data_IF_579003221306
#
_entry.id   IF_579003221306
#
_cell.length_a   1.000
_cell.length_b   1.000
_cell.length_c   1.000
_cell.angle_alpha   90.00
_cell.angle_beta   90.00
_cell.angle_gamma   90.00
#
_symmetry.space_group_name_H-M   'P 1'
#
loop_
_entity.id
_entity.type
_entity.pdbx_description
1 polymer ?
#
# COMPACT_ATOMS: atom_id res chain seq x y z
N UNK A 1 41.66 -6.06 1.91
CA UNK A 1 40.49 -5.96 2.74
C UNK A 1 39.11 -5.67 1.60
N UNK A 2 38.19 -7.24 1.34
CA UNK A 2 37.30 -6.91 0.34
C UNK A 2 35.85 -5.84 1.15
N UNK A 3 35.26 -4.92 0.41
CA UNK A 3 34.18 -4.33 1.03
C UNK A 3 33.04 -5.67 0.66
N UNK A 4 32.83 -5.82 1.93
CA UNK A 4 31.18 -6.33 1.80
C UNK A 4 30.12 -5.84 1.03
N UNK A 5 30.16 -6.48 0.02
CA UNK A 5 28.58 -6.28 -0.65
C UNK A 5 27.27 -6.10 0.26
N UNK A 6 26.98 -4.91 0.63
CA UNK A 6 25.85 -5.39 1.39
C UNK A 6 24.65 -5.75 0.56
N UNK A 7 23.57 -6.77 1.22
CA UNK A 7 23.12 -7.61 0.46
C UNK A 7 21.92 -6.54 -0.45
N UNK A 8 22.15 -6.76 -1.83
CA UNK A 8 21.15 -5.71 -2.01
C UNK A 8 19.72 -6.92 -2.10
N UNK A 9 19.03 -5.99 -1.71
CA UNK A 9 17.38 -6.72 -1.88
C UNK A 9 17.10 -6.80 -3.58
N UNK A 10 17.46 -7.67 -3.66
CA UNK A 10 17.21 -7.90 -5.24
C UNK A 10 15.75 -7.42 -5.30
N UNK A 11 14.96 -6.91 -6.64
CA UNK A 11 13.51 -7.27 -6.99
C UNK A 11 14.05 -8.32 -7.83
N UNK A 12 13.62 -10.00 -6.97
CA UNK A 12 13.89 -10.81 -7.62
C UNK A 12 12.91 -10.79 -8.93
N UNK A 13 13.68 -11.07 -10.17
CA UNK A 13 13.39 -10.93 -11.13
C UNK A 13 11.78 -11.55 -11.55
N UNK A 14 11.07 -10.51 -11.14
CA UNK A 14 9.87 -10.26 -11.74
C UNK A 14 9.85 -10.40 -13.24
N UNK A 15 9.32 -10.66 -14.23
CA UNK A 15 9.13 -10.52 -15.45
C UNK A 15 7.98 -9.64 -15.94
N UNK A 16 8.66 -8.44 -15.56
CA UNK A 16 7.55 -7.20 -16.21
C UNK A 16 8.03 -7.30 -17.69
N UNK A 17 6.69 -7.34 -17.65
CA UNK A 17 6.23 -7.28 -19.38
C UNK A 17 6.31 -5.28 -19.99
N UNK A 18 6.41 -4.82 -18.87
CA UNK A 18 6.27 -2.83 -19.17
C UNK A 18 7.44 -2.46 -19.11
N UNK A 19 8.54 -2.84 -18.99
CA UNK A 19 9.79 -1.69 -19.50
C UNK A 19 10.95 -2.13 -18.40
N UNK A 20 11.61 -0.88 -17.95
CA UNK A 20 12.75 -1.21 -17.20
C UNK A 20 12.37 -1.18 -15.76
N UNK A 21 13.40 -1.97 -15.00
CA UNK A 21 12.99 -1.48 -13.55
C UNK A 21 14.34 -0.99 -13.14
N UNK A 22 14.12 0.15 -12.35
CA UNK A 22 15.41 0.57 -11.93
C UNK A 22 15.66 1.04 -10.64
N UNK A 23 16.38 -0.11 -9.68
CA UNK A 23 16.65 0.07 -8.52
C UNK A 23 16.92 0.82 -7.62
N UNK A 24 16.85 1.92 -7.05
CA UNK A 24 16.74 3.00 -5.90
C UNK A 24 17.36 2.22 -5.03
N UNK A 25 17.64 1.04 -4.68
CA UNK A 25 18.45 0.89 -3.00
C UNK A 25 17.24 0.99 -1.84
N UNK A 26 17.69 0.46 -0.71
CA UNK A 26 17.12 0.89 0.43
C UNK A 26 17.64 2.17 1.19
N UNK A 27 16.24 3.13 1.57
CA UNK A 27 16.35 3.94 2.23
C UNK A 27 17.11 4.11 3.90
N UNK A 28 17.88 4.90 3.92
CA UNK A 28 18.92 5.18 5.02
C UNK A 28 18.11 5.43 6.05
N UNK A 29 17.65 4.72 6.85
CA UNK A 29 16.71 5.57 8.09
C UNK A 29 17.38 5.57 9.08
N UNK A 30 17.17 6.18 9.64
CA UNK A 30 18.33 6.62 11.27
C UNK A 30 16.91 6.94 12.27
N UNK A 31 16.48 6.25 13.14
CA UNK A 31 16.05 6.15 14.73
C UNK A 31 16.69 7.13 15.38
N UNK A 32 15.63 8.31 15.99
CA UNK A 32 15.86 9.40 16.65
C UNK A 32 16.27 8.98 17.63
N UNK A 33 17.50 9.09 18.54
CA UNK A 33 17.95 8.74 20.03
C UNK A 33 16.88 8.93 21.00
N UNK A 34 17.03 8.31 21.81
CA UNK A 34 15.39 8.67 22.53
C UNK A 34 14.52 9.24 22.02
N UNK A 35 13.71 8.99 20.83
CA UNK A 35 12.40 9.11 20.90
C UNK A 35 11.46 9.05 21.41
N UNK A 36 10.91 10.51 22.71
CA UNK A 36 10.32 9.95 23.49
C UNK A 36 8.37 9.81 22.98
N UNK A 37 7.51 8.91 23.11
CA UNK A 37 6.40 8.98 23.08
C UNK A 37 5.63 10.07 23.09
N UNK A 38 4.92 10.85 22.17
CA UNK A 38 3.97 12.02 22.15
C UNK A 38 2.67 11.45 22.79
N UNK A 39 2.00 11.91 23.96
CA UNK A 39 0.68 11.19 24.43
C UNK A 39 1.30 9.74 24.49
N UNK A 40 0.00 9.00 23.72
CA UNK A 40 0.38 7.51 23.46
C UNK A 40 1.27 7.21 22.41
N UNK A 41 1.36 8.34 21.38
CA UNK A 41 1.67 7.64 20.20
C UNK A 41 3.28 7.46 19.97
N UNK A 42 3.82 6.24 19.67
CA UNK A 42 5.37 5.97 19.91
C UNK A 42 6.23 6.47 18.66
N UNK A 43 7.62 6.71 19.02
CA UNK A 43 8.33 7.07 18.15
C UNK A 43 8.18 7.66 16.98
N UNK A 44 7.26 9.47 17.28
CA UNK A 44 6.81 9.76 16.35
C UNK A 44 7.82 10.99 15.36
N UNK A 45 9.05 11.10 15.98
CA UNK A 45 10.26 11.81 15.46
C UNK A 45 10.54 10.89 15.00
N UNK A 46 11.34 9.59 14.70
CA UNK A 46 11.58 8.17 13.97
C UNK A 46 10.63 8.24 13.08
N UNK A 47 9.61 7.94 12.88
CA UNK A 47 8.37 7.71 12.11
C UNK A 47 8.47 8.86 11.08
N UNK A 48 8.18 10.19 11.48
CA UNK A 48 8.05 11.07 10.84
C UNK A 48 9.32 11.41 9.79
N UNK A 49 10.49 11.49 10.08
CA UNK A 49 11.29 11.72 9.46
C UNK A 49 12.18 10.57 8.59
N UNK A 50 11.53 9.15 8.44
CA UNK A 50 11.88 8.15 7.89
C UNK A 50 10.47 8.45 6.57
N UNK A 51 9.38 8.89 7.03
CA UNK A 51 8.24 9.24 6.14
C UNK A 51 8.94 10.50 5.02
N UNK A 52 9.52 11.41 5.34
CA UNK A 52 9.83 12.69 4.64
C UNK A 52 11.06 11.91 3.50
N UNK A 53 12.09 10.99 3.72
CA UNK A 53 12.91 10.44 3.13
C UNK A 53 11.59 9.57 1.95
N UNK A 54 11.02 8.69 2.48
CA UNK A 54 10.02 8.10 1.82
C UNK A 54 9.23 8.92 0.84
N UNK A 55 8.69 10.30 1.14
CA UNK A 55 7.88 11.08 0.19
C UNK A 55 9.04 11.79 -0.80
N UNK A 56 10.59 12.39 -0.45
CA UNK A 56 11.20 12.70 -1.40
C UNK A 56 11.79 11.73 -2.17
N UNK A 57 12.13 10.84 -1.83
CA UNK A 57 12.06 9.69 -3.04
C UNK A 57 10.89 9.04 -3.79
N UNK A 58 9.45 8.59 -3.58
CA UNK A 58 8.33 8.82 -4.43
C UNK A 58 8.40 10.28 -5.09
N UNK A 59 8.18 10.88 -4.51
CA UNK A 59 8.35 12.35 -5.18
C UNK A 59 9.29 12.36 -6.52
N UNK A 60 10.39 11.65 -6.11
CA UNK A 60 11.53 11.78 -7.60
C UNK A 60 11.24 10.59 -8.46
N UNK A 61 10.71 9.80 -8.22
CA UNK A 61 10.50 8.55 -9.31
C UNK A 61 9.36 8.76 -9.93
N UNK A 62 8.32 9.22 -9.41
CA UNK A 62 7.21 9.58 -10.29
C UNK A 62 7.31 11.04 -10.62
N UNK A 63 7.86 11.80 -10.92
CA UNK A 63 8.56 12.88 -11.68
C UNK A 63 9.16 12.80 -12.81
N UNK A 64 9.41 11.86 -12.49
CA UNK A 64 10.16 10.89 -13.65
C UNK A 64 9.43 9.71 -14.54
N UNK A 65 8.05 9.63 -14.65
CA UNK A 65 6.62 9.46 -14.89
C UNK A 65 7.27 7.57 -14.72
N UNK A 66 7.70 7.27 -13.55
CA UNK A 66 7.90 6.12 -13.33
C UNK A 66 6.82 5.58 -12.46
N UNK A 67 6.68 4.29 -12.25
CA UNK A 67 5.85 4.17 -11.20
C UNK A 67 6.65 3.46 -10.11
N UNK A 68 6.08 4.01 -9.15
CA UNK A 68 7.27 4.00 -7.86
C UNK A 68 7.06 2.37 -7.11
N UNK A 69 7.59 1.80 -6.93
CA UNK A 69 7.15 0.68 -5.69
C UNK A 69 8.06 0.89 -4.87
N UNK A 70 7.39 0.76 -3.31
CA UNK A 70 7.52 0.66 -2.39
C UNK A 70 7.55 -0.12 -1.49
N UNK A 71 8.73 -1.42 -0.88
CA UNK A 71 8.86 -2.35 -0.53
C UNK A 71 8.77 -1.58 1.07
N UNK A 72 7.33 -1.26 1.96
CA UNK A 72 8.03 -1.08 2.87
C UNK A 72 7.72 -1.73 4.58
N UNK A 73 8.09 -1.00 5.51
CA UNK A 73 8.57 -1.63 6.56
C UNK A 73 6.58 -2.36 7.09
N UNK A 74 6.06 -1.34 7.82
CA UNK A 74 4.92 -1.19 8.74
C UNK A 74 3.62 -0.53 7.91
N UNK A 75 2.67 -0.12 7.77
CA UNK A 75 1.52 0.84 6.63
C UNK A 75 2.20 2.35 7.04
N UNK A 76 2.95 2.78 8.18
CA UNK A 76 3.06 4.19 8.25
C UNK A 76 3.61 4.85 6.95
N UNK A 77 4.36 4.03 6.30
CA UNK A 77 5.22 4.97 5.06
C UNK A 77 4.29 5.26 3.76
N UNK A 78 2.73 4.90 4.24
CA UNK A 78 2.10 5.24 3.08
C UNK A 78 1.51 7.11 3.61
N UNK A 79 2.26 7.35 4.74
CA UNK A 79 2.10 8.56 4.67
C UNK A 79 3.19 9.56 3.80
N UNK A 80 4.17 9.11 3.92
CA UNK A 80 5.16 9.63 3.07
C UNK A 80 4.90 9.37 1.33
N UNK A 81 4.46 8.04 1.26
CA UNK A 81 4.59 7.69 -0.21
C UNK A 81 3.35 8.34 -0.94
N UNK A 82 2.83 8.62 -0.23
CA UNK A 82 1.00 9.05 -0.37
C UNK A 82 1.39 10.56 -0.78
N UNK A 83 2.05 11.56 -0.18
CA UNK A 83 2.33 12.81 0.10
C UNK A 83 3.38 13.03 -0.99
N UNK A 84 4.46 12.22 -0.93
CA UNK A 84 5.75 11.99 -1.94
C UNK A 84 4.72 12.01 -3.65
N UNK A 85 3.58 10.92 -3.48
CA UNK A 85 3.39 10.85 -5.28
C UNK A 85 2.57 12.17 -5.29
N UNK A 86 1.45 12.82 -4.38
CA UNK A 86 0.90 13.94 -4.64
C UNK A 86 1.14 14.81 -5.05
N UNK A 87 2.90 15.56 -4.51
CA UNK A 87 3.57 16.47 -4.98
C UNK A 87 3.53 16.38 -6.61
N UNK A 88 3.84 15.48 -7.75
CA UNK A 88 4.14 14.93 -9.17
C UNK A 88 2.16 14.81 -9.69
N UNK A 89 1.58 14.58 -8.84
CA UNK A 89 -0.01 13.78 -9.40
C UNK A 89 -0.78 14.38 -8.07
N UNK A 90 -1.36 15.72 -8.01
CA UNK A 90 -2.30 16.24 -6.96
C UNK A 90 -3.71 15.73 -7.39
N UNK A 91 -3.62 15.58 -8.33
CA UNK A 91 -5.13 14.96 -8.67
C UNK A 91 -5.12 13.19 -8.24
N UNK A 92 -4.13 11.98 -7.74
CA UNK A 92 -3.83 10.78 -7.60
C UNK A 92 -5.71 10.46 -6.67
N UNK A 93 -5.90 9.18 -7.02
CA UNK A 93 -6.86 8.33 -6.31
C UNK A 93 -5.80 7.32 -5.64
N UNK A 94 -6.60 6.82 -4.68
CA UNK A 94 -6.30 5.83 -3.51
C UNK A 94 -6.99 4.86 -3.52
N UNK A 95 -6.45 3.51 -3.46
CA UNK A 95 -6.75 2.11 -3.43
C UNK A 95 -6.27 1.46 -2.25
N UNK A 96 -7.01 1.60 -1.45
CA UNK A 96 -6.22 0.82 -0.02
C UNK A 96 -6.70 -0.14 0.15
N UNK A 97 -6.40 -1.46 -0.16
CA UNK A 97 -6.41 -2.92 0.33
C UNK A 97 -6.01 -3.39 1.67
N UNK A 98 -6.76 -3.77 2.19
CA UNK A 98 -6.52 -4.15 3.11
C UNK A 98 -7.51 -4.50 4.47
N UNK A 99 -6.90 -5.29 5.39
CA UNK A 99 -7.80 -5.90 6.62
C UNK A 99 -8.43 -4.48 7.67
N UNK A 100 -7.46 -3.55 7.89
CA UNK A 100 -7.59 -2.73 8.57
C UNK A 100 -8.28 -0.95 7.86
N UNK A 101 -8.47 -0.28 8.54
CA UNK A 101 -8.76 1.12 7.93
C UNK A 101 -7.62 2.09 7.81
N UNK A 102 -6.84 1.96 8.72
CA UNK A 102 -5.34 2.50 9.75
C UNK A 102 -6.01 3.98 8.90
N UNK A 103 -6.98 4.58 9.74
CA UNK A 103 -7.48 6.19 10.04
C UNK A 103 -7.70 6.53 11.85
N UNK A 104 -7.15 5.93 11.97
CA UNK A 104 -7.19 6.54 13.29
C UNK A 104 -6.15 7.84 13.78
N UNK A 105 -6.73 8.07 14.75
CA UNK A 105 -5.93 9.72 15.06
C UNK A 105 -5.06 9.54 16.28
N UNK A 106 -3.88 10.47 16.39
CA UNK A 106 -3.88 10.61 17.73
C UNK A 106 -3.85 10.34 18.70
N UNK A 107 -5.05 10.86 18.82
CA UNK A 107 -6.18 10.86 19.84
C UNK A 107 -6.91 9.40 19.92
N UNK A 108 -7.87 9.25 19.12
CA UNK A 108 -8.53 8.09 18.79
C UNK A 108 -7.55 6.67 19.00
N UNK A 109 -6.48 6.64 18.47
CA UNK A 109 -5.93 5.41 18.31
C UNK A 109 -5.50 5.03 19.79
N UNK A 110 -5.92 3.12 19.88
CA UNK A 110 -5.89 2.82 21.24
C UNK A 110 -4.84 2.03 21.44
N UNK A 111 -3.25 2.00 20.66
CA UNK A 111 -2.08 1.05 20.73
C UNK A 111 -1.31 2.62 20.74
N UNK A 112 -1.81 3.57 19.85
CA UNK A 112 -0.72 4.56 19.37
C UNK A 112 0.31 4.43 18.72
N UNK A 113 -0.06 3.35 17.97
CA UNK A 113 1.18 2.78 17.17
C UNK A 113 0.41 3.61 15.67
N UNK A 114 1.72 4.56 14.97
CA UNK A 114 1.47 5.32 13.75
C UNK A 114 0.86 4.36 12.24
N UNK A 115 1.34 2.97 12.55
CA UNK A 115 0.84 2.29 11.40
C UNK A 115 -0.95 2.40 11.23
N UNK A 116 -1.88 2.28 12.35
CA UNK A 116 -2.72 2.35 12.02
C UNK A 116 -3.31 3.60 11.99
N UNK A 117 -2.83 4.94 11.79
CA UNK A 117 -3.09 6.08 11.70
C UNK A 117 -2.41 6.71 10.44
N UNK A 118 -1.93 6.47 9.40
CA UNK A 118 -1.21 7.21 7.78
C UNK A 118 -2.70 8.24 7.28
N UNK A 119 -3.68 7.11 7.03
CA UNK A 119 -4.84 8.24 6.32
C UNK A 119 -5.13 9.65 7.11
N UNK A 120 -4.92 9.47 8.36
CA UNK A 120 -5.38 10.65 9.37
C UNK A 120 -4.24 11.76 8.92
N UNK A 121 -3.06 11.53 8.61
CA UNK A 121 -2.20 12.60 8.37
C UNK A 121 -2.36 13.14 6.83
N UNK A 122 -2.46 12.14 5.62
CA UNK A 122 -2.94 12.73 4.48
C UNK A 122 -4.44 13.21 4.09
N UNK A 123 -5.60 12.77 4.85
CA UNK A 123 -6.59 13.55 4.14
C UNK A 123 -6.87 14.79 4.59
N UNK A 124 -7.43 15.64 3.78
CA UNK A 124 -7.71 17.17 4.22
C UNK A 124 -8.61 17.35 5.23
N UNK A 125 -9.88 16.46 5.08
CA UNK A 125 -11.25 16.28 6.17
C UNK A 125 -10.64 16.17 7.63
N UNK A 126 -9.42 14.97 7.64
CA UNK A 126 -9.34 14.69 8.81
C UNK A 126 -8.05 15.87 9.65
N UNK A 127 -7.74 16.71 8.81
CA UNK A 127 -6.82 18.06 9.88
C UNK A 127 -7.76 18.68 10.78
N UNK A 128 -9.03 18.33 11.13
CA UNK A 128 -9.34 18.89 12.28
C UNK A 128 -9.15 18.14 13.49
N UNK A 129 -9.26 17.08 12.92
CA UNK A 129 -9.11 15.71 13.61
C UNK A 129 -7.49 15.45 14.28
N UNK A 130 -6.30 15.81 13.45
CA UNK A 130 -5.23 15.80 13.69
C UNK A 130 -4.97 16.42 14.33
N UNK A 131 -3.91 16.44 15.79
CA UNK A 131 -3.40 17.18 16.34
C UNK A 131 -1.83 17.34 15.50
N UNK A 132 -0.83 18.00 15.63
CA UNK A 132 0.44 18.48 15.20
C UNK A 132 1.30 17.55 16.07
N UNK A 133 1.75 16.44 15.25
CA UNK A 133 2.73 15.38 15.97
C UNK A 133 4.36 15.60 15.74
N UNK A 134 4.94 15.52 16.74
CA UNK A 134 6.17 16.47 16.40
C UNK A 134 7.15 15.19 15.22
N UNK A 135 7.44 15.37 14.23
CA UNK A 135 8.15 14.51 13.69
C UNK A 135 7.83 14.89 12.11
N UNK A 136 6.23 15.14 11.86
CA UNK A 136 5.53 15.60 10.72
C UNK A 136 4.95 16.72 10.24
N UNK A 137 5.83 18.09 11.12
CA UNK A 137 5.68 19.37 10.56
C UNK A 137 5.85 19.47 9.08
N UNK A 138 6.22 18.34 8.27
CA UNK A 138 6.38 18.88 6.58
C UNK A 138 5.47 18.55 6.34
N UNK A 139 4.29 17.28 6.63
CA UNK A 139 3.55 16.73 6.26
C UNK A 139 2.10 18.29 6.29
N UNK A 140 1.75 17.77 4.47
CA UNK A 140 0.27 18.34 4.60
C UNK A 140 -0.75 17.85 4.10
N UNK A 141 -1.99 17.62 4.70
CA UNK A 141 -3.04 16.86 3.91
C UNK A 141 -3.10 17.35 2.39
N UNK A 142 -2.97 16.41 1.89
CA UNK A 142 -3.02 16.08 0.34
C UNK A 142 -4.46 15.37 -0.68
N UNK A 143 -4.76 14.44 0.15
CA UNK A 143 -5.92 13.56 -0.51
C UNK A 143 -7.41 14.38 0.18
N UNK A 144 -8.05 14.03 -1.02
CA UNK A 144 -9.93 14.47 -0.43
C UNK A 144 -10.03 12.61 0.31
N UNK A 145 -10.72 13.20 0.85
CA UNK A 145 -11.77 11.53 1.52
C UNK A 145 -12.37 10.85 0.26
N UNK A 146 -13.14 11.41 -0.64
CA UNK A 146 -13.90 10.98 -1.35
C UNK A 146 -12.91 10.38 -2.58
N UNK A 147 -11.46 10.95 -2.70
CA UNK A 147 -10.49 10.01 -3.78
C UNK A 147 -9.98 8.76 -3.35
N UNK A 148 -10.33 8.33 -2.21
CA UNK A 148 -10.14 7.01 -1.13
C UNK A 148 -10.86 5.87 -1.27
N UNK A 149 -10.63 4.96 -1.69
CA UNK A 149 -11.40 3.41 -1.32
C UNK A 149 -10.95 2.36 -0.92
N UNK A 150 -11.66 1.97 0.38
CA UNK A 150 -11.71 0.60 0.72
C UNK A 150 -11.78 -0.57 0.15
N UNK A 151 -11.19 -1.56 0.11
CA UNK A 151 -11.52 -3.18 -0.15
C UNK A 151 -10.60 -4.27 0.46
N UNK A 152 -11.63 -4.32 1.38
CA UNK A 152 -11.26 -6.04 2.23
C UNK A 152 -11.11 -5.81 3.64
N UNK A 153 -11.50 -4.73 4.37
CA UNK A 153 -12.21 -4.12 6.00
C UNK A 153 -12.32 -5.07 6.46
N UNK A 154 -11.95 -5.80 7.47
CA UNK A 154 -12.74 -6.74 8.50
C UNK A 154 -12.85 -6.40 10.02
N UNK A 155 -11.37 -5.78 10.02
CA UNK A 155 -11.65 -5.26 11.28
C UNK A 155 -11.12 -3.78 11.68
N UNK A 156 -11.85 -3.03 12.19
CA UNK A 156 -12.03 -1.33 11.64
C UNK A 156 -12.63 -0.95 13.49
N UNK A 157 -11.92 -0.16 13.59
CA UNK A 157 -12.02 0.72 15.18
C UNK A 157 -13.29 1.16 15.26
N UNK A 158 -14.01 1.30 16.70
CA UNK A 158 -15.34 2.29 16.13
C UNK A 158 -14.91 3.50 15.97
N UNK A 159 -13.97 4.43 16.06
CA UNK A 159 -13.32 5.70 15.75
C UNK A 159 -13.09 5.71 14.22
N UNK A 160 -12.90 4.78 14.10
CA UNK A 160 -12.07 4.83 12.01
C UNK A 160 -13.35 4.45 11.32
N UNK A 161 -14.31 3.65 12.27
CA UNK A 161 -16.14 3.28 11.71
C UNK A 161 -16.76 4.75 11.45
N UNK A 162 -16.48 5.79 12.19
CA UNK A 162 -17.24 6.79 13.08
C UNK A 162 -16.62 7.77 11.41
N UNK A 163 -15.07 7.84 11.47
CA UNK A 163 -14.58 8.94 10.39
C UNK A 163 -15.40 8.16 8.69
N UNK A 164 -15.01 6.67 8.65
CA UNK A 164 -15.56 6.44 7.20
C UNK A 164 -17.10 7.07 7.09
N UNK A 165 -17.98 6.71 7.94
CA UNK A 165 -19.23 7.43 8.01
C UNK A 165 -19.34 8.88 7.77
N UNK A 166 -19.02 9.34 8.70
CA UNK A 166 -19.20 10.74 8.33
C UNK A 166 -18.35 11.50 7.36
N UNK A 167 -17.09 11.04 6.91
CA UNK A 167 -16.56 11.66 5.54
C UNK A 167 -16.90 10.99 4.42
N UNK A 168 -18.51 10.06 4.65
CA UNK A 168 -18.60 9.01 3.60
C UNK A 168 -17.33 8.57 2.09
N UNK A 169 -16.49 8.04 2.92
CA UNK A 169 -15.48 7.38 2.33
C UNK A 169 -15.88 5.63 1.93
N UNK A 170 -15.68 5.40 0.43
CA UNK A 170 -16.22 4.47 -0.15
C UNK A 170 -15.69 2.98 0.37
N UNK A 171 -16.51 2.68 1.18
CA UNK A 171 -15.50 1.21 1.86
C UNK A 171 -16.16 -0.10 1.48
N UNK A 172 -15.52 -0.95 0.54
CA UNK A 172 -16.07 -2.26 0.29
C UNK A 172 -15.43 -3.49 0.87
N UNK A 173 -15.99 -3.73 2.22
CA UNK A 173 -15.71 -4.52 3.46
C UNK A 173 -15.41 -5.94 3.16
N UNK A 174 -15.26 -7.35 3.90
CA UNK A 174 -14.80 -8.85 3.03
C UNK A 174 -16.58 -9.09 3.01
N UNK A 175 -17.91 -7.88 3.60
CA UNK A 175 -19.03 -8.43 3.64
C UNK A 175 -19.26 -8.24 1.94
N UNK A 176 -19.07 -7.12 1.94
CA UNK A 176 -19.41 -6.27 -0.13
C UNK A 176 -18.77 -7.72 -0.95
N UNK A 177 -17.55 -7.82 -0.77
CA UNK A 177 -16.75 -9.03 -1.51
C UNK A 177 -17.54 -10.07 -1.29
N UNK A 178 -17.86 -10.85 -0.43
CA UNK A 178 -19.27 -12.10 -0.37
C UNK A 178 -20.08 -11.53 -1.57
N UNK A 179 -20.92 -10.29 -0.75
CA UNK A 179 -22.24 -10.18 -1.38
C UNK A 179 -21.83 -9.78 -2.97
N UNK A 180 -21.24 -9.42 -3.11
CA UNK A 180 -21.39 -8.80 -4.72
C UNK A 180 -20.07 -9.68 -5.80
N UNK A 181 -18.92 -10.15 -5.25
CA UNK A 181 -18.03 -10.57 -5.87
C UNK A 181 -16.83 -9.71 -6.26
N UNK A 182 -16.11 -10.15 -6.14
CA UNK A 182 -14.36 -9.09 -6.13
C UNK A 182 -14.50 -8.09 -7.27
N UNK A 183 -14.88 -8.83 -8.49
CA UNK A 183 -15.12 -7.96 -10.03
C UNK A 183 -15.90 -7.39 -9.59
N UNK A 184 -17.31 -6.91 -9.15
CA UNK A 184 -17.99 -5.95 -9.08
C UNK A 184 -18.05 -5.03 -7.91
N UNK A 185 -17.01 -5.72 -6.92
CA UNK A 185 -16.57 -4.55 -6.03
C UNK A 185 -15.30 -3.71 -6.72
N UNK A 186 -14.17 -4.31 -7.82
CA UNK A 186 -13.62 -3.04 -8.41
C UNK A 186 -13.85 -2.26 -9.33
N UNK A 187 -14.90 -3.23 -10.15
CA UNK A 187 -15.96 -2.21 -11.20
C UNK A 187 -16.35 -0.57 -10.37
N UNK A 188 -17.32 -0.93 -9.47
CA UNK A 188 -17.93 -0.03 -8.63
C UNK A 188 -17.05 1.23 -7.67
N UNK A 189 -15.69 0.56 -7.29
CA UNK A 189 -14.49 1.17 -6.62
C UNK A 189 -13.86 2.08 -7.78
N UNK A 190 -13.86 1.28 -8.72
CA UNK A 190 -12.75 2.51 -9.78
C UNK A 190 -14.08 3.26 -10.24
N UNK A 191 -15.26 3.38 -10.49
CA UNK A 191 -15.85 4.12 -11.43
C UNK A 191 -16.13 4.95 -10.13
N UNK A 192 -16.32 4.71 -8.87
CA UNK A 192 -16.47 5.78 -8.05
C UNK A 192 -15.66 7.00 -7.71
N UNK A 193 -14.67 6.43 -7.68
CA UNK A 193 -13.35 7.15 -7.02
C UNK A 193 -12.77 8.31 -8.21
N UNK A 194 -13.05 7.47 -9.46
CA UNK A 194 -12.47 8.16 -10.90
C UNK A 194 -13.80 7.57 -12.32
N UNK A 195 -14.75 8.30 -11.78
CA UNK A 195 -15.55 8.03 -13.18
C UNK A 195 -15.23 8.28 -14.75
N UNK A 196 -14.63 9.19 -14.45
CA UNK A 196 -13.90 9.29 -16.44
C UNK A 196 -12.56 8.56 -16.82
N UNK A 197 -12.14 7.28 -15.64
CA UNK A 197 -10.80 6.80 -16.11
C UNK A 197 -9.65 7.84 -16.44
N UNK A 198 -9.23 8.24 -15.92
CA UNK A 198 -8.08 9.31 -16.15
C UNK A 198 -6.98 9.53 -15.23
N UNK A 199 -7.04 9.21 -13.94
CA UNK A 199 -6.85 9.38 -12.96
C UNK A 199 -5.81 8.70 -12.61
N UNK A 200 -4.48 9.34 -12.49
CA UNK A 200 -3.16 7.91 -11.50
C UNK A 200 -3.97 7.58 -10.06
N UNK A 201 -3.62 6.04 -10.02
CA UNK A 201 -3.86 5.36 -9.26
C UNK A 201 -2.68 5.10 -8.15
N UNK A 202 -2.81 5.60 -7.46
CA UNK A 202 -2.23 4.98 -5.61
C UNK A 202 -2.73 4.12 -5.24
N UNK A 203 -1.90 2.69 -5.14
CA UNK A 203 -2.73 1.75 -4.76
C UNK A 203 -1.90 1.35 -3.31
N UNK A 204 -2.05 0.97 -2.11
CA UNK A 204 -1.50 0.98 -0.98
C UNK A 204 -2.11 -0.81 -0.46
N UNK A 205 -1.30 -1.70 -0.44
CA UNK A 205 -1.70 -3.10 -0.41
C UNK A 205 -0.91 -3.40 0.96
N UNK A 206 -1.82 -3.56 1.87
CA UNK A 206 -1.04 -4.61 3.00
C UNK A 206 -1.45 -6.17 2.61
N UNK A 207 -0.79 -6.75 2.99
CA UNK A 207 -0.43 -7.76 3.01
C UNK A 207 -1.02 -9.07 3.66
N UNK A 208 -1.78 -7.81 5.14
CA UNK A 208 -2.32 -8.67 6.01
C UNK A 208 -4.32 -8.64 5.09
N UNK A 209 -4.32 -7.82 4.38
CA UNK A 209 -5.82 -8.01 3.57
C UNK A 209 -6.07 -9.50 3.19
N UNK A 210 -5.05 -9.79 2.63
CA UNK A 210 -5.06 -11.55 2.13
C UNK A 210 -5.42 -12.40 3.89
N UNK A 211 -6.24 -13.38 3.80
CA UNK A 211 -6.51 -14.23 4.76
C UNK A 211 -5.18 -15.02 5.79
N UNK A 212 -5.15 -15.02 6.61
CA UNK A 212 -4.19 -16.05 7.10
C UNK A 212 -3.31 -17.06 6.86
N UNK A 213 -4.26 -17.65 6.20
CA UNK A 213 -3.61 -18.61 5.37
C UNK A 213 -2.76 -18.96 4.08
N UNK A 214 -2.60 -17.31 3.87
CA UNK A 214 -1.99 -17.03 2.27
C UNK A 214 -0.49 -16.06 2.70
N UNK A 215 -0.79 -15.36 3.71
CA UNK A 215 0.10 -14.24 4.70
C UNK A 215 0.17 -14.50 6.25
N UNK A 216 0.59 -15.35 6.68
CA UNK A 216 0.77 -15.15 8.12
C UNK A 216 1.85 -14.78 8.64
N UNK A 217 2.59 -14.40 7.78
CA UNK A 217 3.91 -12.95 8.28
C UNK A 217 3.97 -12.24 7.85
N UNK A 218 2.68 -11.57 9.16
CA UNK A 218 2.56 -10.30 9.15
C UNK A 218 2.08 -10.04 10.61
N UNK A 219 2.01 -8.07 11.30
CA UNK A 219 1.99 -7.72 12.11
C UNK A 219 0.40 -8.00 12.74
N UNK A 220 -0.64 -8.29 12.18
CA UNK A 220 -2.27 -8.08 12.55
C UNK A 220 -2.84 -8.59 11.94
N UNK A 221 -2.37 -10.21 11.66
CA UNK A 221 -3.39 -10.87 10.98
C UNK A 221 -4.85 -11.21 11.53
N UNK A 222 -5.84 -11.11 10.54
CA UNK A 222 -7.21 -11.36 10.92
C UNK A 222 -7.70 -12.40 9.73
N UNK A 223 -8.44 -12.98 10.26
CA UNK A 223 -9.04 -14.21 9.63
C UNK A 223 -10.39 -13.56 8.39
N UNK A 224 -10.80 -14.58 7.59
CA UNK A 224 -11.88 -14.14 6.50
C UNK A 224 -11.19 -13.49 5.19
N UNK A 225 -9.95 -12.92 5.41
CA UNK A 225 -9.51 -12.23 4.32
C UNK A 225 -9.62 -12.46 2.72
N UNK A 226 -9.19 -11.75 2.06
CA UNK A 226 -8.84 -11.89 0.51
C UNK A 226 -8.44 -13.55 0.69
N UNK A 227 -8.66 -14.23 -0.87
CA UNK A 227 -8.02 -15.25 -1.20
C UNK A 227 -6.95 -14.97 -2.31
N UNK A 228 -6.06 -15.34 -2.39
CA UNK A 228 -4.70 -15.17 -3.61
C UNK A 228 -5.44 -14.71 -4.89
N UNK A 229 -6.59 -15.64 -5.05
CA UNK A 229 -7.05 -15.39 -6.22
C UNK A 229 -8.23 -14.05 -6.66
N UNK A 230 -8.76 -13.40 -5.44
CA UNK A 230 -9.35 -12.16 -5.12
C UNK A 230 -8.30 -11.34 -5.25
N UNK A 231 -6.81 -11.62 -4.52
CA UNK A 231 -5.99 -10.38 -4.76
C UNK A 231 -5.66 -10.10 -5.89
N UNK A 232 -5.44 -11.53 -6.91
CA UNK A 232 -4.89 -11.64 -8.19
C UNK A 232 -5.76 -10.88 -9.46
N UNK A 233 -6.97 -10.41 -9.08
CA UNK A 233 -8.26 -10.28 -9.78
C UNK A 233 -8.20 -8.72 -9.56
N UNK A 234 -7.75 -8.01 -8.52
CA UNK A 234 -7.84 -6.55 -7.57
C UNK A 234 -6.07 -5.79 -8.81
N UNK A 235 -5.39 -7.19 -8.80
CA UNK A 235 -3.63 -6.65 -9.46
C UNK A 235 -4.32 -6.27 -11.00
N UNK A 236 -4.58 -7.41 -11.49
CA UNK A 236 -4.81 -7.71 -12.90
C UNK A 236 -6.05 -6.35 -13.69
N UNK A 237 -7.11 -6.34 -12.66
CA UNK A 237 -7.78 -4.91 -12.84
C UNK A 237 -7.46 -3.42 -13.01
N UNK A 238 -6.21 -3.73 -11.88
CA UNK A 238 -5.63 -2.57 -11.66
C UNK A 238 -4.26 -2.20 -13.05
N UNK A 239 -3.55 -3.13 -12.91
CA UNK A 239 -2.80 -3.38 -14.07
C UNK A 239 -3.37 -3.10 -15.26
N UNK A 240 -4.28 -3.51 -15.87
CA UNK A 240 -5.10 -3.19 -16.89
C UNK A 240 -5.78 -1.97 -17.24
N UNK A 241 -5.66 -1.05 -15.78
CA UNK A 241 -6.62 0.39 -16.79
C UNK A 241 -4.77 1.51 -17.49
N UNK A 242 -3.90 0.45 -16.55
CA UNK A 242 -2.86 1.71 -17.19
C UNK A 242 -2.49 2.98 -16.60
N UNK A 243 -3.17 3.06 -15.42
CA UNK A 243 -2.83 4.05 -14.52
C UNK A 243 -1.75 4.46 -13.14
N UNK A 244 -1.88 2.86 -12.38
CA UNK A 244 -0.79 2.27 -11.66
C UNK A 244 0.46 3.27 -11.85
N UNK A 245 0.64 4.01 -10.78
CA UNK A 245 1.57 4.85 -10.96
C UNK A 245 2.17 4.83 -9.60
N UNK A 246 2.29 4.85 -8.37
CA UNK A 246 2.76 4.47 -6.93
C UNK A 246 1.91 3.14 -6.44
N UNK A 247 2.68 1.78 -5.74
CA UNK A 247 2.69 0.81 -5.56
C UNK A 247 3.31 0.91 -4.46
N UNK A 248 2.31 0.69 -2.88
CA UNK A 248 3.03 0.62 -1.64
C UNK A 248 2.36 -1.20 -1.35
N UNK A 249 3.40 -2.00 -0.88
CA UNK A 249 3.57 -3.46 -0.08
C UNK A 249 3.76 -3.16 0.84
N UNK A 250 3.04 -3.42 2.35
CA UNK A 250 3.42 -3.38 2.97
C UNK A 250 3.61 -4.60 4.17
N UNK A 251 3.70 -4.66 5.75
CA UNK A 251 3.31 -4.82 7.03
C UNK A 251 4.08 -6.57 6.71
N UNK A 252 4.54 -7.03 5.86
CA UNK A 252 5.71 -8.14 5.06
C UNK A 252 6.49 -8.17 6.50
N UNK A 253 6.30 -8.89 7.90
CA UNK A 253 7.29 -9.23 8.44
C UNK A 253 7.52 -10.92 9.02
N UNK A 254 9.11 -10.96 8.09
CA UNK A 254 9.29 -12.38 8.05
C UNK A 254 9.62 -12.81 9.53
N UNK A 255 9.77 -12.05 10.43
CA UNK A 255 10.13 -12.33 12.05
C UNK A 255 9.03 -13.35 12.64
N UNK A 256 7.28 -12.85 12.86
CA UNK A 256 6.59 -12.95 13.19
C UNK A 256 5.75 -14.45 12.67
N UNK A 257 6.64 -15.39 11.72
CA UNK A 257 6.13 -16.75 11.02
C UNK A 257 6.81 -17.99 11.65
N UNK A 258 6.21 -19.28 10.87
CA UNK A 258 7.53 -20.21 11.14
C UNK A 258 8.41 -20.04 9.51
N UNK A 259 9.22 -20.52 9.39
CA UNK A 259 9.80 -20.64 8.04
C UNK A 259 8.76 -21.20 6.78
N UNK A 260 7.66 -22.20 6.96
CA UNK A 260 7.23 -21.97 6.43
C UNK A 260 5.83 -21.02 5.71
N UNK A 261 5.29 -20.24 6.87
CA UNK A 261 4.43 -19.36 7.14
C UNK A 261 5.38 -18.02 6.24
N UNK A 262 6.96 -17.88 6.61
CA UNK A 262 7.37 -16.83 5.95
C UNK A 262 7.12 -16.99 4.17
N UNK A 263 8.01 -18.51 3.99
CA UNK A 263 7.93 -18.31 2.36
C UNK A 263 6.68 -18.48 1.56
N UNK A 264 5.20 -18.56 2.48
CA UNK A 264 4.11 -18.76 1.60
C UNK A 264 3.74 -17.18 2.15
N UNK A 265 4.16 -16.11 3.02
CA UNK A 265 3.73 -14.70 2.61
C UNK A 265 4.28 -14.32 1.68
N UNK A 266 5.87 -14.55 1.40
CA UNK A 266 6.88 -13.97 0.73
C UNK A 266 6.12 -14.25 -0.94
N UNK A 267 5.90 -15.60 -1.33
CA UNK A 267 5.78 -16.09 -2.01
C UNK A 267 3.80 -15.33 -3.05
N UNK A 268 3.41 -14.98 -1.96
CA UNK A 268 1.75 -14.43 -2.24
C UNK A 268 2.29 -12.91 -2.62
N UNK A 269 3.08 -12.35 -1.88
CA UNK A 269 3.57 -11.26 -1.55
C UNK A 269 4.04 -10.72 -3.47
N UNK A 270 4.80 -11.56 -3.57
CA UNK A 270 5.35 -11.66 -4.91
C UNK A 270 4.53 -11.93 -6.12
N UNK A 271 3.85 -12.95 -6.26
CA UNK A 271 3.30 -12.88 -7.10
C UNK A 271 1.60 -11.85 -7.19
N UNK A 272 0.79 -11.67 -5.97
CA UNK A 272 0.56 -10.42 -6.40
C UNK A 272 0.97 -9.44 -6.87
N UNK A 273 2.19 -8.69 -6.44
CA UNK A 273 3.00 -8.00 -6.52
C UNK A 273 3.36 -7.81 -8.52
N UNK A 274 3.49 -9.27 -8.56
CA UNK A 274 4.29 -9.52 -10.10
C UNK A 274 2.53 -9.31 -10.89
N UNK A 275 1.35 -9.69 -10.68
CA UNK A 275 -0.04 -9.19 -11.14
C UNK A 275 -0.45 -7.76 -11.32
N UNK A 276 0.26 -6.73 -10.39
CA UNK A 276 -0.25 -5.39 -10.53
C UNK A 276 0.59 -4.74 -11.55
N UNK A 277 2.00 -5.27 -11.89
CA UNK A 277 2.98 -5.40 -13.20
C UNK A 277 2.71 -6.10 -14.42
N UNK A 278 1.78 -6.46 -14.53
CA UNK A 278 1.20 -7.19 -16.05
C UNK A 278 0.78 -8.66 -15.87
N UNK A 279 1.41 -9.62 -14.68
CA UNK A 279 1.68 -11.04 -15.35
C UNK A 279 0.05 -11.07 -14.93
N UNK A 280 -0.24 -11.74 -16.02
CA UNK A 280 -1.75 -12.80 -16.42
C UNK A 280 -1.70 -14.23 -16.39
N UNK A 281 -2.66 -14.26 -14.93
CA UNK A 281 -3.30 -16.14 -15.15
C UNK A 281 -3.56 -17.11 -15.76
N UNK A 282 -4.02 -16.17 -17.44
CA UNK A 282 -4.08 -16.72 -18.53
C UNK A 282 -2.73 -16.57 -19.58
N UNK A 283 -1.70 -16.46 -19.02
CA UNK A 283 -0.35 -16.20 -19.51
C UNK A 283 -0.16 -15.09 -20.20
N UNK A 284 1.48 -14.68 -20.05
CA UNK A 284 1.81 -14.06 -20.90
C UNK A 284 2.54 -14.18 -22.35
N UNK A 285 2.28 -13.81 -23.25
CA UNK A 285 2.97 -13.96 -24.95
C UNK A 285 4.46 -12.89 -24.22
N UNK A 286 5.66 -13.19 -24.49
CA UNK A 286 6.99 -12.09 -24.63
C UNK A 286 6.37 -11.30 -25.94
N UNK A 287 7.34 -10.24 -25.71
CA UNK A 287 7.35 -9.39 -27.10
C UNK A 287 8.38 -10.00 -28.05
N UNK A 288 8.02 -10.40 -29.47
CA UNK A 288 8.63 -10.93 -30.23
C UNK A 288 8.37 -12.97 -30.20
N UNK A 289 7.69 -12.96 -29.44
CA UNK A 289 7.65 -14.48 -29.20
C UNK A 289 6.84 -14.93 -30.74
N UNK A 290 7.26 -16.12 -31.54
CA UNK A 290 6.65 -16.80 -32.98
C UNK A 290 6.17 -18.22 -32.81
N UNK A 291 5.21 -18.63 -32.57
CA UNK A 291 5.16 -20.12 -32.60
C UNK A 291 5.67 -20.34 -33.18
N UNK A 292 6.54 -21.48 -33.01
CA UNK A 292 7.27 -22.64 -34.03
C UNK A 292 6.28 -22.90 -34.71
N UNK A 293 6.90 -23.30 -36.39
CA UNK A 293 6.16 -23.68 -37.23
C UNK A 293 6.69 -25.42 -37.27
N UNK A 294 5.94 -26.28 -37.88
CA UNK A 294 6.97 -27.44 -38.57
C UNK A 294 7.38 -27.51 -39.89
N UNK A 295 8.63 -28.05 -39.22
CA UNK A 295 9.80 -27.94 -40.96
C UNK A 295 8.74 -28.72 -42.08
#
# INVERSE_FOLDING_TARGET
MESKKKPQVGVVGIPFSLGQVTDYGDLNLEAVADDKPWNKVKNPRSVGLANKKVAEMVAKITKNRQIALTLGGDHSVAIGSIYGHAQSCPNLVVVWVDAHADLNTPLSSPSGNIHGMPLSFVIKEMKKYTTALPGFEWVQPCLSAKDLVFIGLRDVDEAERAFINELGIQCYSMQEVDKYGIQNVMERALRTIDPNGVRPIHLSFDVDALDPAYAPATGTPVHGGLTRREAYYIAEEIAGTGRLSCLDTVEVNPLLSTDEGRQVTINSTVDVVSHFFGKRREGNVSDGYRVPTPP
#
